data_IF_522010650544
#
_entry.id   IF_522010650544
#
_cell.length_a   1.000
_cell.length_b   1.000
_cell.length_c   1.000
_cell.angle_alpha   90.00
_cell.angle_beta   90.00
_cell.angle_gamma   90.00
#
_symmetry.space_group_name_H-M   'P 1'
#
loop_
_entity.id
_entity.type
_entity.pdbx_description
1 polymer ?
#
# COMPACT_ATOMS: atom_id res chain seq x y z
N UNK A 1 4.06 -1.77 -28.71
CA UNK A 1 4.08 -0.27 -28.17
C UNK A 1 2.72 -0.03 -29.10
N UNK A 2 1.68 0.08 -28.66
CA UNK A 2 0.81 0.59 -29.92
C UNK A 2 0.11 2.00 -29.07
N UNK A 3 -0.01 3.11 -29.64
CA UNK A 3 -0.77 4.38 -30.07
C UNK A 3 -1.72 4.55 -30.72
N UNK A 4 -2.94 4.45 -29.42
CA UNK A 4 -4.36 5.05 -29.65
C UNK A 4 -4.32 6.54 -29.36
N UNK A 5 -4.73 7.12 -30.64
CA UNK A 5 -5.17 8.48 -30.80
C UNK A 5 -6.49 8.90 -30.39
N UNK A 6 -6.51 8.80 -28.87
CA UNK A 6 -8.07 9.38 -28.90
C UNK A 6 -7.83 11.29 -28.21
N UNK A 7 -8.57 11.79 -29.45
CA UNK A 7 -8.51 12.81 -29.57
C UNK A 7 -7.74 13.70 -28.40
N UNK A 8 -6.71 14.37 -28.39
CA UNK A 8 -6.18 15.37 -27.28
C UNK A 8 -5.35 14.63 -26.17
N UNK A 9 -4.99 13.35 -25.80
CA UNK A 9 -4.18 12.40 -25.12
C UNK A 9 -3.90 11.35 -25.26
N UNK A 10 -2.46 11.63 -25.95
CA UNK A 10 -2.11 9.79 -25.78
C UNK A 10 -1.86 9.39 -24.69
N UNK A 11 -2.82 8.21 -24.50
CA UNK A 11 -2.80 7.01 -23.80
C UNK A 11 -1.67 5.93 -24.52
N UNK A 12 -0.77 5.73 -23.32
CA UNK A 12 0.68 4.72 -23.86
C UNK A 12 -0.26 3.67 -23.28
N UNK A 13 -0.87 2.47 -23.69
CA UNK A 13 -1.11 1.48 -23.69
C UNK A 13 0.50 0.40 -23.44
N UNK A 14 0.64 0.15 -21.47
CA UNK A 14 1.86 -0.79 -21.80
C UNK A 14 1.47 -1.63 -21.58
N UNK A 15 2.00 -2.67 -23.00
CA UNK A 15 1.87 -4.46 -23.09
C UNK A 15 2.93 -4.62 -21.73
N UNK A 16 1.99 -5.46 -20.79
CA UNK A 16 3.04 -6.47 -19.95
C UNK A 16 3.80 -7.16 -20.71
N UNK A 17 5.81 -6.66 -20.13
CA UNK A 17 6.39 -7.69 -20.50
C UNK A 17 6.16 -9.30 -19.68
N UNK A 18 5.98 -10.27 -20.33
CA UNK A 18 6.05 -11.62 -19.57
C UNK A 18 7.22 -11.98 -18.77
N UNK A 19 6.69 -11.57 -17.54
CA UNK A 19 7.82 -12.00 -16.71
C UNK A 19 8.24 -13.36 -16.82
N UNK A 20 9.38 -13.57 -17.79
CA UNK A 20 10.85 -14.79 -17.51
C UNK A 20 11.08 -14.74 -15.85
N UNK A 21 10.38 -15.72 -15.30
CA UNK A 21 11.01 -16.17 -14.19
C UNK A 21 12.68 -16.52 -14.47
N UNK A 22 13.25 -16.31 -14.05
CA UNK A 22 15.11 -16.36 -14.02
C UNK A 22 15.06 -17.29 -12.44
N UNK A 23 15.10 -18.54 -12.64
CA UNK A 23 15.70 -19.16 -11.65
C UNK A 23 17.21 -19.37 -11.79
N UNK A 24 17.52 -18.07 -10.47
CA UNK A 24 19.42 -18.15 -10.55
C UNK A 24 19.16 -19.95 -9.17
N UNK A 25 20.08 -20.58 -9.42
CA UNK A 25 20.35 -21.94 -8.98
C UNK A 25 20.92 -21.94 -7.95
N UNK A 26 21.96 -21.09 -7.99
CA UNK A 26 23.46 -20.78 -7.56
C UNK A 26 23.31 -19.59 -6.48
N UNK A 27 22.70 -19.66 -5.29
CA UNK A 27 23.34 -18.73 -4.58
C UNK A 27 23.44 -19.51 -3.38
N UNK A 28 25.19 -19.76 -2.91
CA UNK A 28 26.15 -20.61 -2.49
C UNK A 28 25.62 -20.19 -1.23
N UNK A 29 25.04 -21.78 -0.61
CA UNK A 29 25.22 -22.04 1.15
C UNK A 29 26.54 -21.39 1.43
N UNK A 30 26.63 -20.49 2.53
CA UNK A 30 27.83 -20.37 3.53
C UNK A 30 28.21 -21.35 4.20
N UNK A 31 29.43 -22.29 4.51
CA UNK A 31 29.58 -23.34 5.12
C UNK A 31 28.85 -22.92 6.71
N UNK A 32 28.43 -23.44 7.35
CA UNK A 32 27.62 -23.27 8.51
C UNK A 32 29.07 -23.92 9.62
N UNK A 33 29.01 -23.22 10.37
CA UNK A 33 29.79 -22.81 11.06
C UNK A 33 30.03 -23.76 11.85
N UNK A 34 31.19 -24.84 12.77
CA UNK A 34 30.16 -25.54 13.68
C UNK A 34 30.56 -25.20 15.15
N UNK A 35 29.83 -25.31 15.80
CA UNK A 35 29.80 -25.24 17.44
C UNK A 35 31.10 -25.14 17.85
N UNK A 36 32.02 -26.08 17.46
CA UNK A 36 33.26 -26.44 17.78
C UNK A 36 34.29 -25.02 17.29
N UNK A 37 34.31 -24.79 16.15
CA UNK A 37 34.78 -23.82 15.17
C UNK A 37 34.14 -22.39 15.74
N UNK A 38 32.97 -22.03 16.88
CA UNK A 38 32.45 -21.09 16.90
C UNK A 38 33.47 -20.56 18.64
N UNK A 39 33.38 -21.87 19.58
CA UNK A 39 33.94 -21.49 20.33
C UNK A 39 35.16 -21.78 20.32
N UNK A 40 36.52 -22.16 19.48
CA UNK A 40 37.61 -21.50 19.42
C UNK A 40 37.75 -20.51 19.13
N UNK A 41 36.61 -19.96 18.09
CA UNK A 41 37.47 -18.34 18.08
C UNK A 41 37.10 -17.47 19.10
N UNK A 42 36.35 -17.52 19.87
CA UNK A 42 35.70 -16.74 20.81
C UNK A 42 36.89 -17.54 22.09
N UNK A 43 37.39 -17.88 21.92
CA UNK A 43 38.87 -18.62 23.12
C UNK A 43 39.60 -17.84 22.75
N UNK A 44 39.95 -17.54 21.42
CA UNK A 44 41.14 -16.59 20.97
C UNK A 44 41.19 -15.27 21.22
N UNK A 45 39.65 -15.19 20.94
CA UNK A 45 39.29 -13.25 21.27
C UNK A 45 39.41 -13.15 22.71
N UNK A 46 38.95 -14.21 23.31
CA UNK A 46 38.95 -13.83 25.18
C UNK A 46 40.57 -13.73 25.06
N UNK A 47 41.76 -14.85 24.57
CA UNK A 47 42.62 -14.77 24.97
C UNK A 47 43.44 -13.47 24.67
N UNK A 48 42.98 -12.48 23.87
CA UNK A 48 43.84 -11.34 22.91
C UNK A 48 43.42 -10.39 24.17
N UNK A 49 41.98 -10.12 24.70
CA UNK A 49 41.70 -9.36 25.97
C UNK A 49 42.70 -9.26 26.97
N UNK A 50 42.83 -10.79 27.69
CA UNK A 50 43.24 -11.14 28.55
C UNK A 50 44.90 -10.43 28.58
N UNK A 51 45.20 -10.09 27.63
CA UNK A 51 46.95 -10.40 27.08
C UNK A 51 47.02 -8.52 26.99
N UNK A 52 45.81 -8.07 26.61
CA UNK A 52 45.90 -6.14 27.14
C UNK A 52 45.66 -5.89 28.45
N UNK A 53 44.99 -6.62 28.75
CA UNK A 53 44.42 -5.91 30.47
C UNK A 53 45.90 -5.99 31.70
N UNK A 54 47.24 -6.41 31.02
CA UNK A 54 47.91 -7.25 32.42
C UNK A 54 49.00 -5.62 32.32
N UNK A 55 49.14 -4.58 31.43
CA UNK A 55 50.35 -3.59 31.71
C UNK A 55 50.15 -2.42 32.44
N UNK A 56 48.83 -2.39 33.04
CA UNK A 56 47.81 -0.77 33.20
C UNK A 56 47.20 -0.91 34.78
N UNK A 57 48.02 -1.08 36.13
CA UNK A 57 47.18 -0.63 36.88
C UNK A 57 48.56 -1.12 38.09
N UNK A 58 49.94 -0.78 38.16
CA UNK A 58 50.69 -0.16 39.89
C UNK A 58 51.05 0.79 39.67
N UNK A 59 50.42 2.15 39.21
CA UNK A 59 50.85 3.29 39.89
C UNK A 59 49.66 4.29 39.36
N UNK A 60 49.57 5.66 40.74
CA UNK A 60 48.28 6.34 40.63
C UNK A 60 47.52 6.17 42.01
N UNK A 61 48.04 6.25 42.95
CA UNK A 61 46.79 5.97 43.78
C UNK A 61 46.20 7.02 44.75
N UNK A 62 46.93 8.26 44.94
CA UNK A 62 46.45 9.36 45.27
C UNK A 62 46.02 10.54 44.22
N UNK A 63 46.11 10.81 42.96
CA UNK A 63 45.59 11.88 41.91
C UNK A 63 44.69 11.57 41.28
N UNK A 64 44.00 10.11 41.38
CA UNK A 64 43.21 9.37 41.05
C UNK A 64 41.78 10.17 41.49
N UNK A 65 41.42 10.22 42.40
CA UNK A 65 39.88 10.75 43.04
C UNK A 65 38.99 12.41 42.25
N UNK A 66 40.39 13.00 41.73
CA UNK A 66 39.67 14.08 41.11
C UNK A 66 40.09 14.20 39.73
N UNK A 67 40.79 13.47 39.22
CA UNK A 67 41.16 13.33 37.60
C UNK A 67 39.81 12.20 37.39
N UNK A 68 39.53 11.58 38.47
CA UNK A 68 38.04 10.12 37.87
C UNK A 68 37.08 11.13 37.88
N UNK A 69 36.66 11.94 38.56
CA UNK A 69 35.12 13.03 38.30
C UNK A 69 35.89 13.46 37.37
N UNK A 70 36.85 14.49 36.78
CA UNK A 70 36.87 15.15 36.03
C UNK A 70 37.08 14.34 34.50
N UNK A 71 37.53 12.96 34.54
CA UNK A 71 37.70 12.08 33.52
C UNK A 71 36.02 11.33 33.22
N UNK A 72 35.48 11.09 34.12
CA UNK A 72 33.83 10.83 34.19
C UNK A 72 33.37 11.82 33.29
N UNK A 73 33.60 13.44 33.70
CA UNK A 73 32.87 14.11 33.19
C UNK A 73 32.91 14.62 31.61
N UNK A 74 34.28 14.12 31.52
CA UNK A 74 35.00 14.40 30.22
C UNK A 74 34.98 13.35 28.78
N UNK A 75 34.89 12.19 29.56
CA UNK A 75 34.90 10.83 28.86
C UNK A 75 32.95 10.40 28.75
N UNK A 76 32.31 11.44 29.69
CA UNK A 76 30.83 11.24 29.78
C UNK A 76 30.33 12.46 28.67
N UNK A 77 31.24 13.51 27.88
CA UNK A 77 30.89 14.18 26.78
C UNK A 77 30.49 12.68 25.49
N UNK A 78 29.32 12.48 25.25
CA UNK A 78 28.68 11.72 24.84
C UNK A 78 30.04 11.26 23.35
N UNK A 79 29.90 10.23 23.17
CA UNK A 79 30.06 9.28 22.32
C UNK A 79 28.39 9.31 21.41
N UNK A 80 28.05 10.68 21.16
CA UNK A 80 27.03 10.61 19.85
C UNK A 80 27.64 10.99 19.03
N UNK A 81 27.96 9.20 18.35
CA UNK A 81 27.62 9.33 17.31
C UNK A 81 26.83 9.92 16.55
N UNK A 82 26.67 10.75 15.28
CA UNK A 82 25.81 11.23 14.87
C UNK A 82 24.99 9.90 14.42
N UNK A 83 23.55 10.61 15.02
CA UNK A 83 22.44 9.51 14.77
C UNK A 83 22.40 9.43 13.14
N UNK A 84 22.53 8.33 12.60
CA UNK A 84 23.18 7.90 11.20
C UNK A 84 21.26 7.89 10.98
N UNK A 85 20.71 8.82 10.82
CA UNK A 85 19.64 8.80 10.06
C UNK A 85 19.17 8.40 8.90
N UNK A 86 18.71 7.33 9.04
CA UNK A 86 17.90 5.96 7.85
C UNK A 86 18.02 6.96 6.63
N UNK A 87 18.43 6.68 5.74
CA UNK A 87 17.43 7.90 3.91
C UNK A 87 16.20 7.53 4.03
N UNK A 88 15.54 9.09 3.58
CA UNK A 88 14.23 8.50 3.00
C UNK A 88 14.15 7.89 2.13
N UNK A 89 12.81 7.40 1.99
CA UNK A 89 12.71 6.46 1.01
C UNK A 89 10.80 6.66 0.52
N UNK A 90 10.96 6.53 -0.36
CA UNK A 90 9.47 6.32 -0.72
C UNK A 90 8.31 5.26 -0.80
N UNK A 91 7.38 5.47 -0.28
CA UNK A 91 6.51 3.91 0.25
C UNK A 91 5.04 4.11 -0.19
N UNK A 92 4.65 3.25 -0.46
CA UNK A 92 3.23 2.97 -1.62
C UNK A 92 2.78 1.99 -0.43
N UNK A 93 1.02 3.10 -0.52
CA UNK A 93 0.18 1.90 0.31
C UNK A 93 -1.34 1.86 -0.48
N UNK A 94 -2.20 1.03 0.24
CA UNK A 94 -3.68 0.88 -0.47
C UNK A 94 -3.85 1.13 0.88
N UNK A 95 -5.38 1.70 0.76
CA UNK A 95 -7.10 1.42 1.59
C UNK A 95 -7.91 0.51 0.47
N UNK A 96 -8.62 -0.20 1.14
CA UNK A 96 -9.19 -0.71 0.63
C UNK A 96 -10.72 -0.16 1.41
N UNK A 97 -11.87 0.57 0.66
CA UNK A 97 -13.41 0.53 1.48
C UNK A 97 -13.94 0.08 0.93
N UNK A 98 -15.22 0.33 1.70
CA UNK A 98 -16.49 -0.20 1.18
C UNK A 98 -17.43 0.82 2.00
N UNK A 99 -18.82 0.93 1.28
CA UNK A 99 -19.82 1.51 2.35
C UNK A 99 -20.99 0.24 1.81
N UNK A 100 -22.11 0.57 2.82
CA UNK A 100 -23.40 -0.23 2.81
C UNK A 100 -24.25 0.34 3.17
N UNK A 101 -25.91 0.29 2.91
CA UNK A 101 -26.87 0.24 3.38
C UNK A 101 -27.09 -1.02 4.38
N UNK A 102 -28.15 -1.36 5.05
CA UNK A 102 -28.34 -2.15 5.88
C UNK A 102 -29.12 -3.41 5.40
N UNK A 103 -29.77 -2.68 4.05
CA UNK A 103 -30.08 -4.00 2.79
C UNK A 103 -28.76 -4.52 1.75
N UNK A 104 -28.08 -3.44 1.66
CA UNK A 104 -26.33 -3.96 0.79
C UNK A 104 -26.79 -4.13 -0.53
N UNK A 105 -28.23 -3.41 -0.62
CA UNK A 105 -28.46 -3.17 -2.56
C UNK A 105 -27.04 -2.83 -3.35
N UNK A 106 -27.19 -3.28 -4.19
CA UNK A 106 -26.16 -2.57 -5.32
C UNK A 106 -26.04 -1.23 -5.67
N UNK A 107 -27.06 -1.02 -5.68
CA UNK A 107 -27.43 0.75 -5.59
C UNK A 107 -27.23 1.51 -4.75
N UNK A 108 -26.85 0.90 -3.35
CA UNK A 108 -26.62 1.59 -2.01
C UNK A 108 -25.49 1.01 -1.38
N UNK A 109 -24.40 0.40 -2.44
CA UNK A 109 -23.33 -0.32 -1.60
C UNK A 109 -22.46 0.28 -2.44
N UNK A 110 -20.82 -0.16 -1.96
CA UNK A 110 -19.77 0.93 -2.75
C UNK A 110 -18.99 0.24 -2.70
N UNK A 111 -17.78 0.01 -3.60
CA UNK A 111 -16.37 -0.58 -3.46
C UNK A 111 -15.64 0.24 -4.16
N UNK A 112 -14.24 0.76 -3.18
CA UNK A 112 -13.50 2.07 -3.65
C UNK A 112 -12.00 1.62 -3.22
N UNK A 113 -11.00 2.30 -3.52
CA UNK A 113 -10.11 2.32 -3.04
C UNK A 113 -8.93 3.59 -3.60
N UNK A 114 -8.43 3.81 -2.27
CA UNK A 114 -7.15 4.90 -2.57
C UNK A 114 -5.74 4.23 -2.13
N UNK A 115 -5.42 4.43 -3.28
CA UNK A 115 -3.84 4.55 -3.34
C UNK A 115 -2.71 5.61 -2.90
N UNK A 116 -1.55 5.49 -2.41
CA UNK A 116 -0.93 6.27 -1.19
C UNK A 116 0.41 6.22 -1.39
N UNK A 117 1.57 7.12 -1.91
CA UNK A 117 2.39 7.76 -1.92
C UNK A 117 2.70 8.68 -0.56
N UNK A 118 3.76 7.65 0.31
CA UNK A 118 4.24 8.49 1.13
C UNK A 118 5.65 8.79 1.34
N UNK A 119 6.64 9.41 2.22
CA UNK A 119 8.15 9.64 2.18
C UNK A 119 8.33 9.50 3.81
N UNK A 120 8.96 8.57 4.14
CA UNK A 120 9.36 8.26 5.49
C UNK A 120 10.91 7.36 5.89
N UNK A 121 11.45 7.49 6.75
CA UNK A 121 12.86 6.82 6.73
C UNK A 121 12.64 5.30 6.20
N UNK A 122 13.69 4.63 6.08
CA UNK A 122 14.61 3.62 5.58
C UNK A 122 13.58 2.71 6.44
N UNK A 123 14.19 2.72 8.04
CA UNK A 123 13.82 2.44 8.75
C UNK A 123 12.61 1.81 9.93
N UNK A 124 11.98 2.75 8.96
CA UNK A 124 10.38 2.98 9.39
C UNK A 124 9.97 3.78 10.64
N UNK A 125 11.62 4.35 11.32
CA UNK A 125 11.22 5.08 12.49
C UNK A 125 10.87 6.67 12.05
N UNK A 126 10.19 7.76 12.85
CA UNK A 126 9.52 9.04 12.55
C UNK A 126 8.15 9.32 12.23
N UNK A 127 7.76 9.64 11.66
CA UNK A 127 6.16 10.23 10.93
C UNK A 127 6.62 9.96 9.50
N UNK A 128 5.80 9.52 8.87
CA UNK A 128 5.94 9.39 6.93
C UNK A 128 5.46 10.91 6.78
N UNK A 129 5.05 11.53 5.38
CA UNK A 129 5.17 12.55 5.21
C UNK A 129 4.52 12.21 4.17
N UNK A 130 2.89 12.68 4.24
CA UNK A 130 2.06 12.02 2.66
C UNK A 130 2.26 13.46 1.48
N UNK A 131 2.47 12.09 0.46
CA UNK A 131 3.34 13.05 -1.25
C UNK A 131 2.01 13.12 -1.67
N UNK A 132 1.35 12.24 -1.89
CA UNK A 132 0.00 12.30 -3.19
C UNK A 132 -0.73 10.61 -2.56
N UNK A 133 -2.41 11.09 -3.24
CA UNK A 133 -3.14 10.18 -3.19
C UNK A 133 -4.12 10.05 -4.21
N UNK A 134 -4.27 9.00 -4.81
CA UNK A 134 -5.55 8.46 -5.89
C UNK A 134 -6.39 7.48 -5.22
N UNK A 135 -7.47 8.00 -5.54
CA UNK A 135 -8.84 7.11 -4.93
C UNK A 135 -9.52 6.51 -6.63
N UNK A 136 -9.56 5.39 -6.46
CA UNK A 136 -10.65 4.86 -7.41
C UNK A 136 -11.99 5.08 -6.65
N UNK A 137 -13.11 5.80 -7.15
CA UNK A 137 -14.26 5.71 -6.67
C UNK A 137 -14.57 5.91 -7.88
N UNK A 138 -15.63 4.89 -8.41
CA UNK A 138 -16.18 4.96 -9.97
C UNK A 138 -17.71 4.76 -9.61
N UNK A 139 -18.99 5.47 -9.71
CA UNK A 139 -20.03 5.96 -9.65
C UNK A 139 -20.31 6.73 -10.50
N UNK A 140 -21.92 6.47 -10.81
CA UNK A 140 -22.65 7.65 -11.85
C UNK A 140 -22.29 9.30 -11.86
N UNK A 141 -21.84 10.17 -12.55
CA UNK A 141 -21.87 11.31 -12.52
C UNK A 141 -23.19 11.72 -12.23
N UNK A 142 -23.93 11.92 -12.09
CA UNK A 142 -25.26 12.07 -11.26
C UNK A 142 -25.59 11.17 -10.12
N UNK A 143 -25.00 11.25 -9.00
CA UNK A 143 -25.24 10.74 -7.95
C UNK A 143 -26.89 10.79 -7.52
N UNK A 144 -27.23 9.99 -7.63
CA UNK A 144 -29.02 9.81 -6.88
C UNK A 144 -28.97 9.03 -6.00
N UNK A 145 -29.09 9.40 -5.08
CA UNK A 145 -29.64 8.61 -3.54
C UNK A 145 -29.81 6.78 -3.70
N UNK A 146 -30.14 6.40 -4.81
CA UNK A 146 -30.27 4.97 -5.19
C UNK A 146 -29.39 4.87 -6.91
N UNK A 147 -28.64 4.24 -6.70
CA UNK A 147 -28.63 3.83 -8.40
C UNK A 147 -29.49 3.34 -9.21
N UNK A 148 -29.33 3.62 -10.64
CA UNK A 148 -30.00 2.35 -11.25
C UNK A 148 -29.70 0.65 -11.63
N UNK A 149 -30.18 0.21 -10.89
CA UNK A 149 -30.11 -0.92 -11.22
C UNK A 149 -30.26 -2.34 -12.05
N UNK A 150 -31.23 -2.29 -11.91
CA UNK A 150 -32.74 -3.35 -13.01
C UNK A 150 -32.66 -2.77 -14.36
N UNK A 151 -31.92 -2.76 -15.68
CA UNK A 151 -32.45 -2.14 -17.04
C UNK A 151 -32.39 -1.13 -17.46
N UNK A 152 -31.28 -0.20 -16.98
CA UNK A 152 -30.50 1.03 -16.87
C UNK A 152 -29.74 1.24 -18.29
N UNK A 153 -29.77 1.61 -19.36
CA UNK A 153 -28.31 1.79 -20.24
C UNK A 153 -27.24 2.12 -19.48
N UNK A 154 -25.68 1.82 -19.68
CA UNK A 154 -24.45 2.91 -19.46
C UNK A 154 -24.64 4.34 -19.23
N UNK A 155 -24.74 4.81 -17.98
CA UNK A 155 -24.21 5.76 -18.12
C UNK A 155 -23.35 6.56 -18.24
N UNK A 156 -22.75 7.65 -17.48
CA UNK A 156 -21.62 8.61 -17.72
C UNK A 156 -21.10 8.59 -16.58
N UNK A 157 -19.76 7.76 -16.52
CA UNK A 157 -19.24 7.46 -15.02
C UNK A 157 -18.49 8.90 -14.74
N UNK A 158 -17.80 8.90 -13.24
CA UNK A 158 -16.94 10.05 -12.53
C UNK A 158 -16.41 9.01 -11.85
N UNK A 159 -14.89 9.09 -11.72
CA UNK A 159 -13.98 8.95 -10.27
C UNK A 159 -14.31 10.16 -9.37
N UNK A 160 -14.39 9.98 -8.35
CA UNK A 160 -14.67 10.56 -7.06
C UNK A 160 -13.33 10.58 -6.25
N UNK A 161 -12.95 11.58 -5.48
CA UNK A 161 -12.13 11.57 -4.57
C UNK A 161 -12.90 10.60 -3.42
N UNK A 162 -11.60 10.72 -2.66
CA UNK A 162 -11.72 9.88 -1.23
C UNK A 162 -13.13 11.01 -0.64
N UNK A 163 -13.16 11.96 -0.08
CA UNK A 163 -13.31 13.39 0.38
C UNK A 163 -14.71 12.81 -0.22
N UNK A 164 -15.18 13.57 -1.48
CA UNK A 164 -16.93 13.32 -2.00
C UNK A 164 -17.24 12.33 -1.84
N UNK A 165 -16.37 10.98 -1.78
CA UNK A 165 -17.17 9.40 -1.73
C UNK A 165 -17.39 9.63 -0.27
N UNK A 166 -16.74 9.87 0.78
CA UNK A 166 -17.19 9.73 2.25
C UNK A 166 -18.23 10.70 2.81
N UNK A 167 -18.03 11.97 1.78
CA UNK A 167 -19.19 12.78 2.08
C UNK A 167 -20.52 12.22 1.79
N UNK A 168 -20.64 11.41 0.43
CA UNK A 168 -21.65 10.87 0.52
C UNK A 168 -22.17 9.65 1.14
N UNK A 169 -21.43 9.14 1.35
CA UNK A 169 -21.33 8.11 2.62
C UNK A 169 -21.91 8.49 3.52
N UNK A 170 -21.59 9.88 4.23
CA UNK A 170 -22.45 10.37 5.68
C UNK A 170 -23.51 11.16 5.00
N UNK A 171 -23.82 11.44 3.79
CA UNK A 171 -25.07 11.74 3.46
C UNK A 171 -26.52 11.14 3.56
N UNK A 172 -25.97 10.26 3.01
CA UNK A 172 -27.30 8.70 3.36
C UNK A 172 -27.29 7.39 4.30
N UNK A 173 -26.46 8.05 5.07
CA UNK A 173 -25.99 7.09 6.27
C UNK A 173 -25.51 5.73 6.43
N UNK A 174 -24.91 5.69 5.49
CA UNK A 174 -23.90 4.61 4.54
C UNK A 174 -22.66 4.04 5.70
N UNK A 175 -22.96 2.99 6.26
CA UNK A 175 -21.92 2.31 7.19
C UNK A 175 -20.61 2.26 6.50
N UNK A 176 -19.46 2.78 6.47
CA UNK A 176 -18.41 2.88 5.77
C UNK A 176 -17.40 1.79 6.76
N UNK A 177 -16.62 0.73 5.87
CA UNK A 177 -15.26 0.43 6.42
C UNK A 177 -14.36 0.14 5.45
N UNK A 178 -13.09 0.32 6.52
CA UNK A 178 -11.79 0.17 5.65
C UNK A 178 -10.91 -1.10 5.98
N UNK A 179 -10.22 -1.57 4.79
CA UNK A 179 -8.96 -2.39 5.31
C UNK A 179 -7.71 -1.53 4.56
N UNK A 180 -6.56 -1.81 5.90
CA UNK A 180 -5.49 -0.86 5.53
C UNK A 180 -5.19 -0.09 6.50
N UNK A 181 -4.03 0.92 6.65
CA UNK A 181 -3.40 0.55 5.23
C UNK A 181 -2.30 -0.30 5.25
N UNK A 182 -1.85 -1.03 3.88
CA UNK A 182 -1.44 -2.19 3.54
C UNK A 182 -0.16 -1.42 2.30
N UNK A 183 0.98 -1.96 2.77
CA UNK A 183 2.32 -1.68 1.92
C UNK A 183 2.17 -2.24 0.32
N UNK A 184 2.31 -2.04 -0.36
CA UNK A 184 2.26 -2.02 -1.86
C UNK A 184 3.55 -1.88 -2.56
N UNK A 185 3.72 -2.31 -4.12
CA UNK A 185 4.75 -2.34 -4.31
C UNK A 185 4.70 -1.02 -5.56
N UNK A 186 5.18 -0.18 -5.94
CA UNK A 186 5.33 1.18 -6.62
C UNK A 186 4.85 0.58 -8.23
N UNK A 187 4.92 -0.19 -8.45
CA UNK A 187 4.10 -0.09 -9.69
C UNK A 187 2.97 -0.42 -9.84
N UNK A 188 2.08 -1.10 -8.21
CA UNK A 188 0.57 -1.46 -8.20
C UNK A 188 0.03 0.44 -8.17
N UNK A 189 0.77 1.38 -8.01
CA UNK A 189 0.48 2.21 -7.35
C UNK A 189 0.37 3.36 -8.68
N UNK A 190 1.65 3.07 -9.37
CA UNK A 190 1.30 3.66 -11.14
C UNK A 190 0.55 3.47 -11.78
N UNK A 191 0.14 1.58 -11.82
CA UNK A 191 -0.78 1.17 -12.14
C UNK A 191 -2.42 1.66 -12.35
N UNK A 192 -2.60 2.04 -10.73
CA UNK A 192 -3.84 2.54 -10.37
C UNK A 192 -3.71 4.34 -10.63
N UNK A 193 -2.98 4.83 -11.27
CA UNK A 193 -3.29 6.43 -11.84
C UNK A 193 -3.12 6.35 -13.14
N UNK A 194 -2.49 5.63 -13.86
CA UNK A 194 -3.14 4.68 -15.20
C UNK A 194 -4.09 4.51 -15.85
N UNK A 195 -5.15 3.62 -14.48
CA UNK A 195 -6.34 3.08 -14.57
C UNK A 195 -7.42 4.32 -14.03
N UNK A 196 -7.00 5.44 -13.43
CA UNK A 196 -7.68 6.56 -13.23
C UNK A 196 -7.77 7.14 -14.66
N UNK A 197 -6.84 7.32 -14.90
CA UNK A 197 -6.92 8.04 -15.96
C UNK A 197 -7.46 7.54 -17.24
N UNK A 198 -7.74 6.12 -17.07
CA UNK A 198 -8.79 5.65 -18.57
C UNK A 198 -9.93 5.81 -18.31
N UNK A 199 -10.20 5.55 -16.83
CA UNK A 199 -11.93 6.05 -16.25
C UNK A 199 -12.17 7.02 -16.56
N UNK A 200 -11.40 8.31 -16.24
CA UNK A 200 -11.76 9.76 -16.35
C UNK A 200 -11.97 10.06 -18.18
N UNK A 201 -11.25 9.03 -19.08
CA UNK A 201 -11.43 9.64 -20.54
C UNK A 201 -12.77 9.47 -21.24
N UNK A 202 -13.56 8.77 -20.43
CA UNK A 202 -14.56 8.88 -20.60
C UNK A 202 -15.36 8.09 -21.62
N UNK A 203 -14.29 6.66 -22.07
CA UNK A 203 -14.89 5.52 -22.75
C UNK A 203 -15.58 4.45 -21.94
N UNK A 204 -15.08 4.63 -20.86
CA UNK A 204 -15.70 3.73 -19.85
C UNK A 204 -17.42 4.56 -19.08
N UNK A 205 -17.73 3.62 -18.84
CA UNK A 205 -19.34 4.03 -18.42
C UNK A 205 -19.75 3.57 -17.32
N UNK A 206 -20.65 3.88 -16.31
CA UNK A 206 -21.05 3.64 -15.32
C UNK A 206 -22.07 2.20 -15.49
N UNK A 207 -22.03 1.66 -14.97
CA UNK A 207 -23.29 0.43 -14.66
C UNK A 207 -23.29 -0.39 -13.46
N UNK A 208 -24.11 -0.43 -12.70
CA UNK A 208 -24.59 -0.73 -11.37
C UNK A 208 -24.13 -2.11 -11.25
N UNK A 209 -25.50 -2.87 -11.98
CA UNK A 209 -25.11 -4.59 -12.32
C UNK A 209 -24.89 -4.73 -13.33
N UNK A 210 -23.44 -4.34 -13.75
CA UNK A 210 -22.54 -4.83 -15.02
C UNK A 210 -22.06 -6.14 -14.72
N UNK A 211 -22.51 -6.78 -14.78
CA UNK A 211 -22.28 -8.76 -14.63
C UNK A 211 -21.70 -8.99 -15.81
N UNK A 212 -22.46 -8.95 -16.85
CA UNK A 212 -22.00 -9.50 -18.68
C UNK A 212 -20.74 -8.85 -18.94
N UNK A 213 -20.05 -10.08 -18.91
CA UNK A 213 -18.52 -10.26 -19.60
C UNK A 213 -19.25 -9.57 -21.18
N UNK A 214 -19.73 -9.33 -21.54
CA UNK A 214 -20.03 -8.96 -22.96
C UNK A 214 -19.59 -7.15 -23.13
N UNK A 215 -20.33 -6.52 -21.72
CA UNK A 215 -19.93 -5.36 -21.74
C UNK A 215 -18.74 -4.84 -21.48
N UNK A 216 -17.96 -5.93 -20.57
CA UNK A 216 -16.46 -5.83 -20.64
C UNK A 216 -15.66 -6.25 -22.09
N UNK A 217 -15.88 -7.24 -22.83
CA UNK A 217 -14.99 -7.78 -23.73
C UNK A 217 -15.52 -6.30 -24.66
N UNK A 218 -16.50 -5.54 -24.79
CA UNK A 218 -16.48 -3.62 -25.93
C UNK A 218 -15.22 -3.17 -25.58
N UNK A 219 -15.24 -3.11 -23.84
CA UNK A 219 -14.00 -2.16 -23.32
C UNK A 219 -12.85 -2.49 -23.87
N UNK A 220 -12.53 -3.55 -23.82
CA UNK A 220 -11.40 -4.34 -24.21
C UNK A 220 -10.85 -4.10 -26.05
N UNK A 221 -12.22 -3.86 -26.48
CA UNK A 221 -12.29 -4.03 -28.11
C UNK A 221 -12.38 -2.29 -28.29
N UNK A 222 -12.03 -1.21 -27.50
CA UNK A 222 -11.48 0.25 -27.84
C UNK A 222 -13.23 0.53 -28.18
N UNK A 223 -14.43 0.01 -27.97
CA UNK A 223 -16.03 0.06 -28.24
C UNK A 223 -16.72 1.09 -27.60
N UNK A 224 -15.75 1.81 -26.37
CA UNK A 224 -17.08 1.73 -25.10
C UNK A 224 -17.43 0.64 -24.72
N UNK A 225 -17.11 0.89 -23.07
CA UNK A 225 -17.76 -0.35 -22.22
C UNK A 225 -18.12 0.08 -20.88
N UNK A 226 -18.97 -0.85 -20.00
CA UNK A 226 -19.42 -0.30 -19.12
C UNK A 226 -18.48 -1.06 -17.58
N UNK A 227 -18.33 -0.17 -16.57
CA UNK A 227 -17.80 -1.03 -15.20
C UNK A 227 -19.01 -0.34 -14.57
N UNK A 228 -18.95 -1.59 -13.35
CA UNK A 228 -19.64 -1.35 -11.65
C UNK A 228 -18.29 -0.83 -11.34
N UNK A 229 -18.62 -0.11 -9.78
CA UNK A 229 -17.76 0.15 -8.73
C UNK A 229 -16.55 -1.03 -8.16
N UNK A 230 -16.69 -1.97 -8.28
CA UNK A 230 -15.93 -3.29 -8.00
C UNK A 230 -14.98 -3.81 -9.23
N UNK A 231 -15.18 -3.55 -10.34
CA UNK A 231 -14.32 -3.86 -11.56
C UNK A 231 -13.89 -2.94 -11.81
N UNK A 232 -14.08 -1.59 -11.57
CA UNK A 232 -13.38 -0.24 -11.59
C UNK A 232 -12.04 -0.64 -10.60
N UNK A 233 -12.12 -1.34 -9.74
CA UNK A 233 -10.83 -1.55 -8.79
C UNK A 233 -10.49 -3.24 -8.90
N UNK A 234 -11.22 -3.88 -9.44
CA UNK A 234 -10.68 -5.28 -9.39
C UNK A 234 -9.90 -5.18 -10.51
N UNK A 235 -10.03 -4.63 -11.87
CA UNK A 235 -9.50 -4.89 -13.07
C UNK A 235 -8.17 -3.95 -13.25
N UNK A 236 -7.88 -3.73 -11.78
CA UNK A 236 -6.27 -3.40 -11.65
C UNK A 236 -5.52 -4.12 -11.71
N UNK A 237 -6.19 -5.28 -10.89
CA UNK A 237 -5.00 -6.43 -10.85
C UNK A 237 -6.07 -7.83 -12.31
N UNK A 238 -6.99 -7.95 -12.09
CA UNK A 238 -7.52 -8.57 -12.96
C UNK A 238 -9.08 -8.85 -12.87
N UNK A 239 -9.72 -9.35 -13.78
CA UNK A 239 -11.17 -9.33 -13.81
C UNK A 239 -11.64 -10.08 -12.32
N UNK A 240 -12.32 -9.88 -11.76
CA UNK A 240 -12.63 -10.63 -11.00
C UNK A 240 -14.54 -10.27 -10.71
N UNK A 241 -15.23 -11.53 -11.05
CA UNK A 241 -16.89 -11.98 -10.87
C UNK A 241 -16.83 -12.41 -9.73
N UNK A 242 -17.15 -11.24 -8.53
CA UNK A 242 -17.90 -11.47 -7.22
C UNK A 242 -19.38 -12.20 -7.16
N UNK A 243 -19.42 -12.08 -7.90
CA UNK A 243 -21.38 -13.04 -8.10
C UNK A 243 -22.56 -12.05 -7.68
N UNK A 244 -22.89 -12.06 -6.77
CA UNK A 244 -24.27 -11.33 -6.03
C UNK A 244 -23.49 -10.39 -4.78
N UNK A 245 -22.46 -10.55 -4.27
CA UNK A 245 -21.65 -9.73 -3.40
C UNK A 245 -21.43 -8.17 -3.60
N UNK A 246 -22.03 -7.41 -2.85
CA UNK A 246 -21.53 -5.56 -2.92
C UNK A 246 -21.04 -5.13 -1.50
N UNK A 247 -20.86 -3.98 -1.65
CA UNK A 247 -20.28 -3.44 -0.62
C UNK A 247 -18.80 -4.33 -0.06
N UNK A 248 -19.18 -4.44 1.27
CA UNK A 248 -18.03 -5.11 2.38
C UNK A 248 -17.66 -6.65 2.07
N UNK A 249 -18.60 -7.38 1.93
CA UNK A 249 -18.70 -8.69 1.21
C UNK A 249 -17.71 -8.83 -0.41
N UNK A 250 -18.49 -7.95 -1.38
CA UNK A 250 -17.20 -7.52 -2.68
C UNK A 250 -16.08 -6.94 -2.31
N UNK A 251 -15.80 -5.79 -1.36
CA UNK A 251 -14.49 -4.97 -0.77
C UNK A 251 -13.53 -6.69 -0.39
N UNK A 252 -14.28 -7.06 0.57
CA UNK A 252 -13.22 -8.38 1.37
C UNK A 252 -12.66 -9.28 0.03
N UNK A 253 -13.50 -9.55 -1.08
CA UNK A 253 -13.02 -10.74 -1.72
C UNK A 253 -12.29 -10.45 -2.47
N UNK A 254 -12.54 -9.01 -3.37
CA UNK A 254 -10.86 -8.68 -3.98
C UNK A 254 -10.04 -8.48 -3.50
N UNK A 255 -10.05 -8.08 -2.09
CA UNK A 255 -8.81 -7.52 -1.45
C UNK A 255 -8.54 -8.95 -1.50
N UNK A 256 -9.04 -9.94 -0.96
CA UNK A 256 -8.44 -11.18 -0.47
C UNK A 256 -7.94 -11.86 -1.42
N UNK A 257 -8.53 -11.80 -2.47
CA UNK A 257 -8.47 -12.90 -3.94
C UNK A 257 -6.78 -12.12 -5.02
N UNK A 258 -7.54 -10.97 -5.43
CA UNK A 258 -6.66 -9.83 -5.94
C UNK A 258 -5.75 -9.25 -5.41
N UNK A 259 -5.81 -8.32 -4.35
CA UNK A 259 -4.79 -7.49 -4.51
C UNK A 259 -3.86 -8.57 -3.25
N UNK A 260 -4.10 -8.98 -1.98
CA UNK A 260 -3.44 -9.62 -0.85
C UNK A 260 -1.93 -10.55 -1.83
N UNK A 261 -2.43 -10.70 -2.90
CA UNK A 261 -1.13 -11.48 -3.26
C UNK A 261 0.16 -10.51 -3.98
N UNK A 262 -0.47 -8.98 -3.98
CA UNK A 262 0.61 -7.96 -4.19
C UNK A 262 0.43 -7.27 -3.01
N UNK A 263 0.50 -7.21 -1.61
CA UNK A 263 0.69 -6.79 -0.45
C UNK A 263 2.51 -7.18 -0.08
N UNK A 264 3.21 -6.25 -0.06
CA UNK A 264 4.45 -6.46 0.85
C UNK A 264 4.54 -7.29 1.87
N UNK A 265 3.52 -7.23 2.83
CA UNK A 265 3.43 -7.62 4.32
C UNK A 265 1.58 -7.54 4.88
N UNK A 266 0.75 -8.46 4.12
CA UNK A 266 -0.64 -8.42 4.39
C UNK A 266 -1.33 -8.84 5.93
N UNK A 267 -0.23 -9.43 6.77
CA UNK A 267 -0.34 -9.27 8.17
C UNK A 267 -0.05 -7.96 8.83
N UNK A 268 0.33 -6.95 7.97
CA UNK A 268 0.97 -5.44 8.86
C UNK A 268 0.37 -4.38 7.92
N UNK A 269 -0.29 -3.62 8.67
CA UNK A 269 -1.30 -2.44 8.83
C UNK A 269 -0.65 -1.01 9.08
N UNK A 270 -0.61 -0.14 8.16
CA UNK A 270 0.03 1.17 8.76
C UNK A 270 -1.08 2.05 9.60
N UNK A 271 -1.21 2.19 10.70
CA UNK A 271 -1.98 3.49 11.22
C UNK A 271 -1.52 4.91 11.40
N UNK A 272 -0.18 4.91 11.29
CA UNK A 272 0.17 6.26 10.65
C UNK A 272 -0.57 6.74 9.46
N UNK A 273 -0.22 5.78 8.50
CA UNK A 273 -0.87 6.40 7.10
C UNK A 273 -2.65 6.54 6.95
N UNK A 274 -3.20 5.89 8.03
CA UNK A 274 -4.40 6.05 8.46
C UNK A 274 -4.65 7.57 9.07
N UNK A 275 -4.01 7.69 9.70
CA UNK A 275 -4.14 9.12 10.24
C UNK A 275 -3.82 10.16 10.29
N UNK A 276 -2.96 10.24 8.77
CA UNK A 276 -2.11 11.19 8.01
C UNK A 276 -4.15 11.81 6.69
N UNK A 277 -4.67 10.23 7.07
CA UNK A 277 -5.55 10.89 5.60
C UNK A 277 -6.64 11.35 6.85
N UNK A 278 -6.96 11.49 8.44
CA UNK A 278 -7.76 11.58 8.90
C UNK A 278 -9.19 10.38 9.10
N UNK A 279 -8.48 9.19 8.72
CA UNK A 279 -9.95 8.50 9.04
C UNK A 279 -9.76 7.21 9.91
N UNK A 280 -9.32 7.72 11.06
CA UNK A 280 -9.47 7.12 12.71
C UNK A 280 -10.56 6.49 13.29
N UNK A 281 -11.92 7.60 12.50
CA UNK A 281 -12.95 7.35 13.03
C UNK A 281 -14.04 6.27 12.02
N UNK A 282 -13.13 5.61 10.80
CA UNK A 282 -13.74 4.14 10.22
C UNK A 282 -13.26 3.37 10.93
N UNK A 283 -14.46 2.25 11.14
CA UNK A 283 -13.71 0.70 11.44
C UNK A 283 -13.28 0.03 10.64
N UNK A 284 -12.34 -0.71 11.28
CA UNK A 284 -11.71 -1.95 9.98
C UNK A 284 -12.85 -2.61 9.93
N UNK A 285 -12.79 -3.42 8.34
CA UNK A 285 -13.82 -4.58 8.22
C UNK A 285 -12.73 -5.84 9.12
N UNK A 286 -13.49 -6.10 9.74
CA UNK A 286 -12.86 -7.68 10.53
C UNK A 286 -13.47 -8.88 9.44
#
# INVERSE_FOLDING_TARGET
MNVVDCGRQRVLIWEMPAERAVENPQAGKRPEMTTEERLEKLERELSDVKRHNRYMSLALAPCLGLLVVLGFLVLSRGNDKPETTAPLVDRYYMIMFSYEDALNLASRSHTFATFIKARGRADGKGEPELIETHTISWLPKDLKEALRIVFGEPEPGKNYTLEETLAYARKYDRKVKKWGAFEIPSWLFERSIQHIAVLDSGLVLYMANGTDESHRRAYLRQAGGSKNCIQAVSDLIKYHNVGLNWGSPASRLILKEDFMPHIIRPGRTHSKITALLGLDWISNGG
#
